data_IF_003704680145
#
_entry.id   IF_003704680145
#
_cell.length_a   1.000
_cell.length_b   1.000
_cell.length_c   1.000
_cell.angle_alpha   90.00
_cell.angle_beta   90.00
_cell.angle_gamma   90.00
#
_symmetry.space_group_name_H-M   'P 1'
#
loop_
_entity.id
_entity.type
_entity.pdbx_description
1 polymer ?
#
# COMPACT_ATOMS: atom_id res chain seq x y z
N UNK A 1 -28.60 -21.45 -29.14
CA UNK A 1 -27.23 -20.80 -28.56
C UNK A 1 -26.15 -22.52 -27.73
N UNK A 2 -25.06 -22.90 -28.52
CA UNK A 2 -24.80 -23.99 -27.75
C UNK A 2 -24.11 -23.98 -26.14
N UNK A 3 -24.44 -24.76 -25.80
CA UNK A 3 -24.29 -25.37 -24.45
C UNK A 3 -22.72 -25.14 -24.01
N UNK A 4 -21.90 -25.04 -24.93
CA UNK A 4 -20.58 -25.14 -24.80
C UNK A 4 -19.95 -23.95 -24.63
N UNK A 5 -20.58 -22.64 -25.48
CA UNK A 5 -20.42 -22.12 -25.75
C UNK A 5 -20.82 -20.64 -24.61
N UNK A 6 -22.20 -21.00 -23.98
CA UNK A 6 -22.21 -20.44 -22.68
C UNK A 6 -21.00 -20.88 -21.46
N UNK A 7 -20.84 -22.14 -21.02
CA UNK A 7 -19.65 -22.56 -20.45
C UNK A 7 -18.48 -21.87 -20.59
N UNK A 8 -18.41 -21.80 -21.80
CA UNK A 8 -16.67 -20.92 -21.62
C UNK A 8 -16.85 -19.39 -21.63
N UNK A 9 -18.31 -19.15 -22.13
CA UNK A 9 -18.33 -17.04 -21.95
C UNK A 9 -18.30 -16.97 -19.90
N UNK A 10 -19.04 -17.84 -19.44
CA UNK A 10 -19.28 -17.74 -17.90
C UNK A 10 -17.49 -17.70 -17.40
N UNK A 11 -16.82 -18.75 -18.05
CA UNK A 11 -15.82 -19.05 -17.44
C UNK A 11 -14.39 -17.85 -17.52
N UNK A 12 -14.62 -17.05 -18.54
CA UNK A 12 -14.09 -16.14 -19.19
C UNK A 12 -14.24 -14.45 -18.41
N UNK A 13 -15.68 -14.57 -17.58
CA UNK A 13 -15.96 -13.60 -17.14
C UNK A 13 -15.44 -13.74 -15.62
N UNK A 14 -15.19 -15.19 -15.14
CA UNK A 14 -15.06 -15.30 -14.04
C UNK A 14 -14.03 -15.10 -13.54
N UNK A 15 -12.67 -15.52 -14.79
CA UNK A 15 -11.28 -14.96 -14.27
C UNK A 15 -11.42 -12.80 -14.71
N UNK A 16 -11.80 -12.63 -14.93
CA UNK A 16 -12.09 -11.17 -14.90
C UNK A 16 -12.42 -10.32 -13.93
N UNK A 17 -13.22 -11.20 -12.53
CA UNK A 17 -13.56 -10.63 -11.36
C UNK A 17 -12.48 -11.04 -10.34
N UNK A 18 -11.36 -10.37 -10.57
CA UNK A 18 -10.08 -10.25 -9.37
C UNK A 18 -10.57 -8.91 -8.82
N UNK A 19 -11.17 -9.60 -7.41
CA UNK A 19 -11.67 -8.93 -6.49
C UNK A 19 -10.12 -8.15 -5.63
N UNK A 20 -9.47 -7.03 -5.99
CA UNK A 20 -7.79 -6.52 -5.70
C UNK A 20 -8.40 -6.14 -4.80
N UNK A 21 -8.03 -6.70 -3.68
CA UNK A 21 -8.09 -6.01 -1.84
C UNK A 21 -6.64 -5.32 -2.27
N UNK A 22 -7.19 -3.99 -2.19
CA UNK A 22 -6.26 -2.52 -1.99
C UNK A 22 -6.12 -2.35 -0.78
N UNK A 23 -4.82 -2.50 -0.14
CA UNK A 23 -4.41 -1.97 1.29
C UNK A 23 -3.11 -2.47 1.14
N UNK A 24 -2.34 -1.78 2.63
CA UNK A 24 -1.02 -2.45 3.10
C UNK A 24 -1.25 -3.87 3.97
N UNK A 25 -0.25 -5.18 3.41
CA UNK A 25 -0.87 -6.28 3.94
C UNK A 25 0.14 -6.28 5.37
N UNK A 26 1.30 -5.38 5.50
CA UNK A 26 2.11 -5.55 6.83
C UNK A 26 3.11 -4.54 6.64
N UNK A 27 3.63 -4.45 8.00
CA UNK A 27 4.82 -3.33 8.31
C UNK A 27 5.33 -3.45 9.58
N UNK A 28 6.90 -4.02 8.42
CA UNK A 28 8.25 -4.23 9.46
C UNK A 28 9.08 -2.87 10.14
N UNK A 29 9.36 -2.69 11.27
CA UNK A 29 9.89 -1.45 11.82
C UNK A 29 11.37 -2.33 12.40
N UNK A 30 12.68 -2.19 11.39
CA UNK A 30 14.16 -2.34 11.62
C UNK A 30 14.90 -1.22 12.09
N UNK A 31 14.96 -0.85 13.15
CA UNK A 31 15.44 0.31 13.61
C UNK A 31 14.89 2.03 13.04
N UNK A 32 15.73 2.49 12.21
CA UNK A 32 14.97 3.43 11.33
C UNK A 32 14.14 3.29 10.05
N UNK A 33 14.65 1.63 9.94
CA UNK A 33 13.79 1.58 8.86
C UNK A 33 12.29 1.00 8.59
N UNK A 34 11.14 1.55 7.90
CA UNK A 34 10.38 0.92 7.33
C UNK A 34 10.59 0.14 6.45
N UNK A 35 10.00 -1.23 6.53
CA UNK A 35 9.14 -1.68 5.03
C UNK A 35 7.87 -2.61 4.99
N UNK A 36 7.37 -1.48 3.69
CA UNK A 36 6.14 -1.67 4.20
C UNK A 36 5.53 -2.53 2.80
N UNK A 37 4.56 -3.29 2.90
CA UNK A 37 4.03 -4.53 2.01
C UNK A 37 2.79 -3.90 1.77
N UNK A 38 2.10 -4.22 0.51
CA UNK A 38 0.82 -3.34 -0.01
C UNK A 38 0.55 -4.31 -1.30
N UNK A 39 -0.92 -4.04 -1.61
CA UNK A 39 -1.18 -4.48 -2.48
C UNK A 39 -2.56 -3.04 -2.79
N UNK A 40 -2.81 -2.94 -4.88
CA UNK A 40 -1.71 -3.85 -5.55
C UNK A 40 -0.17 -3.68 -5.87
N UNK A 41 0.63 -4.61 -5.91
CA UNK A 41 1.97 -4.47 -5.64
C UNK A 41 2.76 -3.02 -6.54
N UNK A 42 1.78 -2.49 -7.64
CA UNK A 42 2.94 -1.24 -8.00
C UNK A 42 1.18 -0.08 -7.81
N UNK A 43 2.51 0.59 -7.37
CA UNK A 43 1.02 2.16 -6.85
C UNK A 43 1.93 3.32 -7.21
N UNK A 44 1.25 4.88 -7.54
CA UNK A 44 2.06 5.85 -7.78
C UNK A 44 1.70 6.43 -6.41
N UNK A 45 2.47 6.95 -5.54
CA UNK A 45 2.21 7.25 -3.84
C UNK A 45 2.74 8.86 -4.35
N UNK A 46 1.34 9.72 -3.33
CA UNK A 46 1.01 11.22 -3.37
C UNK A 46 1.55 11.19 -2.01
N UNK A 47 1.07 10.74 -0.82
CA UNK A 47 1.94 10.60 0.29
C UNK A 47 2.00 9.28 1.06
N UNK A 48 3.08 9.57 1.72
CA UNK A 48 3.54 8.57 2.68
C UNK A 48 3.42 9.07 4.59
N UNK A 49 2.62 8.84 5.34
CA UNK A 49 2.74 9.56 6.43
C UNK A 49 2.78 8.48 8.04
N UNK A 50 3.24 8.77 9.08
CA UNK A 50 3.53 8.38 10.14
C UNK A 50 1.84 8.99 10.80
N UNK A 51 1.28 8.38 11.38
CA UNK A 51 0.17 8.88 12.09
C UNK A 51 0.06 8.46 13.46
N UNK A 52 -0.31 9.13 14.68
CA UNK A 52 0.02 9.37 15.99
C UNK A 52 -1.22 10.05 16.30
N UNK A 53 -2.60 9.22 17.22
CA UNK A 53 -3.84 10.35 17.04
C UNK A 53 -4.50 11.42 16.33
N UNK A 54 -4.30 10.65 15.26
CA UNK A 54 -4.64 11.53 14.08
C UNK A 54 -4.08 12.65 12.89
N UNK A 55 -2.37 12.79 14.28
CA UNK A 55 -1.61 13.73 13.35
C UNK A 55 -0.54 13.01 12.77
N UNK A 56 -0.37 13.75 11.57
CA UNK A 56 0.11 13.28 10.48
C UNK A 56 1.32 13.69 9.96
N UNK A 57 2.27 12.62 9.98
CA UNK A 57 3.85 12.76 9.46
C UNK A 57 4.01 12.82 8.14
N UNK A 58 4.45 13.14 7.55
CA UNK A 58 4.64 13.31 5.79
C UNK A 58 6.60 12.78 5.59
N UNK A 59 6.27 11.49 5.38
CA UNK A 59 7.85 10.73 5.00
C UNK A 59 8.30 10.02 4.22
N UNK A 60 7.24 10.72 2.94
CA UNK A 60 7.67 10.14 1.45
C UNK A 60 9.21 10.57 0.96
N UNK A 61 9.48 11.48 1.83
CA UNK A 61 10.91 11.90 0.80
C UNK A 61 11.78 11.47 1.47
N UNK A 62 11.50 9.99 2.36
CA UNK A 62 12.46 9.10 3.06
C UNK A 62 12.75 7.52 2.46
N UNK A 63 11.18 7.28 1.69
CA UNK A 63 10.65 6.31 1.01
C UNK A 63 10.73 6.27 -0.90
N UNK A 64 11.30 4.70 -0.99
CA UNK A 64 11.66 4.39 -2.46
C UNK A 64 10.87 3.05 -2.14
N UNK A 65 10.05 3.01 -3.43
CA UNK A 65 9.33 1.79 -3.71
C UNK A 65 10.76 1.27 -4.91
N UNK A 66 11.19 0.36 -4.75
CA UNK A 66 12.36 -0.37 -5.50
C UNK A 66 11.60 -0.36 -6.79
N UNK A 67 12.11 0.27 -8.59
CA UNK A 67 11.68 0.04 -9.47
C UNK A 67 10.32 0.69 -9.18
N UNK A 68 9.12 1.02 -8.20
CA UNK A 68 7.71 1.78 -7.99
C UNK A 68 7.09 0.09 -7.79
N UNK A 69 7.59 -1.08 -6.92
CA UNK A 69 6.77 -1.97 -6.69
C UNK A 69 6.88 -2.26 -5.15
N UNK A 70 5.94 -2.51 -4.64
CA UNK A 70 5.79 -3.23 -3.05
C UNK A 70 6.88 -4.00 -2.74
N UNK A 71 7.82 -3.92 -1.68
CA UNK A 71 7.38 -2.82 -1.27
C UNK A 71 8.13 -1.54 -1.02
N UNK A 72 7.58 -0.75 -0.17
CA UNK A 72 7.99 0.69 -0.04
C UNK A 72 8.82 0.29 1.47
N UNK A 73 10.08 1.15 0.95
CA UNK A 73 11.38 1.05 2.05
C UNK A 73 11.35 2.26 2.68
N UNK A 74 11.41 2.38 3.90
CA UNK A 74 11.04 4.39 4.12
C UNK A 74 12.38 4.21 5.56
N UNK A 75 13.84 5.14 5.29
CA UNK A 75 14.69 4.97 5.87
C UNK A 75 14.77 6.28 6.73
N UNK A 76 14.30 5.90 7.57
CA UNK A 76 13.84 7.79 8.34
C UNK A 76 15.25 7.92 9.17
N UNK A 77 15.27 9.31 9.61
CA UNK A 77 16.46 9.91 10.54
C UNK A 77 16.05 9.82 12.40
N UNK A 78 15.05 9.76 12.11
CA UNK A 78 14.39 9.49 13.27
C UNK A 78 12.57 8.87 13.06
N UNK A 79 12.30 7.62 14.04
CA UNK A 79 11.25 7.65 14.52
C UNK A 79 10.14 7.81 15.63
N UNK A 80 9.28 8.76 15.11
CA UNK A 80 9.04 9.20 15.91
C UNK A 80 7.67 8.22 16.76
N UNK A 81 7.31 8.05 17.74
CA UNK A 81 6.07 7.69 18.12
C UNK A 81 5.04 7.84 16.86
N UNK A 82 4.16 6.62 16.79
CA UNK A 82 2.80 6.62 15.99
C UNK A 82 2.22 5.32 16.12
N UNK A 83 0.74 4.97 15.90
CA UNK A 83 -0.24 4.48 16.16
C UNK A 83 -0.65 3.76 14.98
N UNK A 84 -0.20 4.01 13.28
CA UNK A 84 -0.59 4.01 12.63
C UNK A 84 0.55 4.87 11.37
N UNK A 85 0.10 3.64 9.85
CA UNK A 85 0.24 4.50 9.00
C UNK A 85 -0.36 4.77 7.59
N UNK A 86 -0.25 5.63 7.11
CA UNK A 86 -1.13 6.16 5.79
C UNK A 86 -0.32 6.40 4.28
N UNK A 87 -0.90 5.58 3.29
CA UNK A 87 -0.27 5.76 1.96
C UNK A 87 -1.26 5.94 1.49
N UNK A 88 -1.27 6.91 0.75
CA UNK A 88 -2.10 7.90 -0.29
C UNK A 88 -1.41 7.58 -1.58
N UNK A 89 -2.28 7.03 -2.66
CA UNK A 89 -1.62 7.08 -3.87
C UNK A 89 -2.74 6.76 -4.95
N UNK A 90 -2.21 6.20 -6.26
CA UNK A 90 -3.10 5.79 -7.27
C UNK A 90 -2.52 4.49 -7.70
N UNK A 91 -3.19 3.77 -8.71
CA UNK A 91 -2.89 2.51 -9.24
C UNK A 91 -2.79 2.58 -10.49
N UNK A 92 -2.38 4.11 -11.20
CA UNK A 92 -2.24 4.17 -12.70
C UNK A 92 -2.52 5.86 -13.00
N UNK A 93 -2.11 5.97 -13.93
CA UNK A 93 -2.37 7.63 -14.06
C UNK A 93 -4.18 7.29 -14.63
N UNK A 94 -4.73 8.07 -14.53
CA UNK A 94 -6.40 7.44 -14.77
C UNK A 94 -7.20 6.91 -13.53
N UNK A 95 -6.89 6.67 -12.67
CA UNK A 95 -6.94 5.15 -11.86
C UNK A 95 -7.47 6.14 -10.82
N UNK A 96 -8.76 5.81 -9.79
CA UNK A 96 -8.76 5.78 -8.47
C UNK A 96 -7.87 6.16 -8.23
N UNK A 97 -8.02 7.18 -6.72
CA UNK A 97 -7.06 7.36 -5.81
C UNK A 97 -7.63 6.26 -4.71
N UNK A 98 -6.24 5.91 -3.90
CA UNK A 98 -6.77 4.96 -2.82
C UNK A 98 -6.08 5.38 -1.42
N UNK A 99 -6.77 5.50 -0.73
CA UNK A 99 -6.63 5.40 0.72
C UNK A 99 -6.33 4.65 1.53
N UNK A 100 -4.66 3.85 1.88
CA UNK A 100 -4.77 2.66 2.74
C UNK A 100 -3.74 3.50 4.20
N UNK A 101 -4.67 2.95 5.16
CA UNK A 101 -4.49 2.44 6.53
C UNK A 101 -3.99 1.55 7.27
N UNK A 102 -3.00 1.64 7.92
CA UNK A 102 -2.63 -0.17 8.39
C UNK A 102 -2.32 0.40 10.09
N UNK A 103 -3.15 -0.23 11.55
CA UNK A 103 -2.74 -0.05 12.87
C UNK A 103 -1.60 -0.97 12.77
N UNK A 104 -0.89 0.05 13.58
CA UNK A 104 0.91 -0.68 14.38
C UNK A 104 1.70 0.60 14.98
N UNK A 105 2.14 0.04 16.11
CA UNK A 105 2.85 0.87 17.08
C UNK A 105 4.35 1.07 16.71
N UNK A 106 4.79 2.66 16.35
CA UNK A 106 6.14 2.52 15.83
C UNK A 106 7.33 2.10 17.13
N UNK A 107 8.36 1.65 17.28
CA UNK A 107 9.07 1.79 18.23
C UNK A 107 9.86 3.02 17.75
N UNK A 108 9.84 4.27 19.15
CA UNK A 108 10.41 4.98 18.81
C UNK A 108 12.08 4.75 19.01
N UNK A 109 12.56 5.36 17.69
CA UNK A 109 14.21 5.59 17.52
C UNK A 109 14.88 6.72 17.56
N UNK A 110 15.74 7.47 18.60
CA UNK A 110 16.49 8.61 17.71
C UNK A 110 17.31 8.76 17.04
#
# INVERSE_FOLDING_TARGET
MNKLSILSSILIIIILINVSHAGITSVIQDGKKLTINYSPMTMIWFDNQLVNSGLRTNIKSYCKALYGWSPLVCNLPTVPSCDSIRLYGSAGIGATNLEMLYTFNCTVVA
#
